data_IF_949414444027
#
_entry.id   IF_949414444027
#
_cell.length_a   1.000
_cell.length_b   1.000
_cell.length_c   1.000
_cell.angle_alpha   90.00
_cell.angle_beta   90.00
_cell.angle_gamma   90.00
#
_symmetry.space_group_name_H-M   'P 1'
#
loop_
_entity.id
_entity.type
_entity.pdbx_description
1 polymer ?
#
# COMPACT_ATOMS: atom_id res chain seq x y z
N UNK A 1 28.25 6.42 10.56
CA UNK A 1 26.81 6.56 10.22
C UNK A 1 26.46 7.45 9.40
N UNK A 2 25.22 7.68 8.79
CA UNK A 2 24.55 8.84 8.30
C UNK A 2 22.87 8.87 8.99
N UNK A 3 22.51 10.06 9.14
CA UNK A 3 21.07 9.91 9.77
C UNK A 3 20.51 9.34 8.51
N UNK A 4 19.38 8.39 8.71
CA UNK A 4 17.94 7.95 7.69
C UNK A 4 17.37 9.17 7.50
N UNK A 5 16.86 9.59 6.04
CA UNK A 5 16.14 10.81 5.83
C UNK A 5 14.62 10.24 5.53
N UNK A 6 13.62 10.57 6.52
CA UNK A 6 12.48 9.63 6.50
C UNK A 6 11.87 10.48 4.96
N UNK A 7 10.83 10.14 4.13
CA UNK A 7 10.32 10.15 3.64
C UNK A 7 8.60 9.78 3.95
N UNK A 8 7.51 10.84 3.47
CA UNK A 8 6.47 10.19 3.62
C UNK A 8 5.25 10.73 2.64
N UNK A 9 4.18 10.29 2.45
CA UNK A 9 2.55 10.65 2.06
C UNK A 9 2.37 12.27 2.81
N UNK A 10 1.63 13.09 1.67
CA UNK A 10 0.81 13.99 3.09
C UNK A 10 -0.36 13.20 3.13
N UNK A 11 -0.64 13.91 4.35
CA UNK A 11 -2.05 13.55 5.32
C UNK A 11 -3.61 13.22 4.32
N UNK A 12 -3.16 13.58 3.09
CA UNK A 12 -4.39 13.60 1.93
C UNK A 12 -4.63 11.73 2.00
N UNK A 13 -3.85 11.13 1.85
CA UNK A 13 -3.27 9.90 1.61
C UNK A 13 -3.80 8.58 2.27
N UNK A 14 -4.47 7.95 1.90
CA UNK A 14 -4.96 6.91 2.44
C UNK A 14 -3.94 6.30 2.57
N UNK A 15 -2.77 5.79 1.85
CA UNK A 15 -1.85 5.20 2.53
C UNK A 15 -0.78 5.58 3.59
N UNK A 16 -0.93 7.13 3.49
CA UNK A 16 -0.49 8.13 5.33
C UNK A 16 -0.98 7.01 6.54
N UNK A 17 -2.31 6.94 6.43
CA UNK A 17 -3.14 6.96 7.36
C UNK A 17 -3.06 5.48 7.82
N UNK A 18 -3.18 4.43 6.63
CA UNK A 18 -2.83 3.33 6.75
C UNK A 18 -1.50 3.13 7.64
N UNK A 19 -0.73 3.39 6.90
CA UNK A 19 0.89 3.08 7.63
C UNK A 19 0.84 3.86 9.29
N UNK A 20 0.51 4.96 9.85
CA UNK A 20 0.46 5.37 11.01
C UNK A 20 -0.66 4.92 11.42
N UNK A 21 -1.81 3.95 11.37
CA UNK A 21 -3.09 3.47 12.18
C UNK A 21 -2.23 1.87 12.28
N UNK A 22 -2.00 1.32 11.14
CA UNK A 22 -1.92 -0.39 10.60
C UNK A 22 -0.41 -0.63 10.73
N UNK A 23 0.48 0.31 10.91
CA UNK A 23 2.21 -0.22 11.03
C UNK A 23 2.51 0.71 12.33
N UNK A 24 2.69 2.23 12.40
CA UNK A 24 3.32 2.69 13.32
C UNK A 24 2.54 2.61 14.71
N UNK A 25 1.52 2.83 14.70
CA UNK A 25 0.68 3.26 16.39
C UNK A 25 0.71 1.21 16.77
N UNK A 26 0.63 0.14 15.89
CA UNK A 26 0.69 -1.19 16.04
C UNK A 26 2.08 -1.30 16.85
N UNK A 27 2.85 -0.88 16.07
CA UNK A 27 4.23 -1.48 16.27
C UNK A 27 4.25 -0.33 17.65
N UNK A 28 4.60 0.71 18.26
CA UNK A 28 4.99 1.67 18.95
C UNK A 28 3.85 2.36 19.80
N UNK A 29 2.64 1.94 19.46
CA UNK A 29 1.51 2.54 20.04
C UNK A 29 0.60 3.11 20.29
N UNK A 30 -1.02 3.49 20.32
CA UNK A 30 -1.85 3.86 19.75
C UNK A 30 -1.58 6.00 20.06
N UNK A 31 -0.77 6.25 20.82
CA UNK A 31 -0.21 7.82 20.48
C UNK A 31 0.54 7.73 19.75
N UNK A 32 1.72 7.02 19.01
CA UNK A 32 2.76 7.28 18.36
C UNK A 32 2.36 7.74 16.90
N UNK A 33 2.77 8.77 16.79
CA UNK A 33 2.68 9.93 15.15
C UNK A 33 4.09 9.27 14.48
N UNK A 34 3.79 9.92 13.00
CA UNK A 34 5.56 10.08 12.79
C UNK A 34 5.97 11.30 13.08
N UNK A 35 7.31 10.97 12.99
CA UNK A 35 8.53 12.06 13.36
C UNK A 35 8.32 13.38 12.96
N UNK A 36 8.85 14.20 13.30
CA UNK A 36 8.51 15.70 12.97
C UNK A 36 9.61 16.08 11.96
N UNK A 37 10.58 14.91 11.52
CA UNK A 37 11.66 15.67 10.57
C UNK A 37 11.28 14.75 9.59
N UNK A 38 10.36 14.68 8.61
CA UNK A 38 9.44 14.41 7.76
C UNK A 38 9.49 14.99 6.31
N UNK A 39 9.51 14.29 5.34
CA UNK A 39 10.02 14.80 4.16
C UNK A 39 8.62 14.18 2.89
N UNK A 40 7.45 15.11 3.33
CA UNK A 40 6.15 15.45 2.55
C UNK A 40 5.94 15.07 0.96
N UNK A 41 5.74 14.11 0.42
CA UNK A 41 5.40 13.48 -0.84
C UNK A 41 4.49 13.66 -1.33
N UNK A 42 3.64 14.50 -2.71
CA UNK A 42 2.86 14.60 -2.71
C UNK A 42 1.75 13.53 -3.28
N UNK A 43 2.58 12.63 -3.90
CA UNK A 43 1.97 11.17 -4.80
C UNK A 43 3.05 10.04 -4.38
N UNK A 44 2.97 8.57 -4.87
CA UNK A 44 4.17 7.39 -4.42
C UNK A 44 5.58 7.58 -5.62
N UNK A 45 4.83 8.09 -7.05
CA UNK A 45 6.12 8.16 -7.69
C UNK A 45 7.08 9.08 -7.23
N UNK A 46 6.44 10.48 -6.56
CA UNK A 46 7.59 11.41 -6.17
C UNK A 46 8.27 10.89 -4.98
N UNK A 47 8.01 10.21 -4.15
CA UNK A 47 8.95 9.94 -3.12
C UNK A 47 9.24 8.59 -3.60
N UNK A 48 9.00 8.05 -4.48
CA UNK A 48 10.07 6.86 -5.20
C UNK A 48 11.02 7.50 -5.57
N UNK A 49 11.15 8.41 -6.42
CA UNK A 49 11.96 9.20 -7.00
C UNK A 49 13.07 9.70 -6.04
N UNK A 50 12.11 10.67 -4.92
CA UNK A 50 13.10 10.98 -3.83
C UNK A 50 14.27 10.46 -3.34
N UNK A 51 13.65 8.27 -2.90
CA UNK A 51 14.54 8.17 -2.14
C UNK A 51 15.46 7.15 -3.16
N UNK A 52 15.23 6.79 -4.20
CA UNK A 52 16.18 6.56 -5.63
C UNK A 52 17.42 7.53 -5.60
N UNK A 53 16.96 8.91 -5.31
CA UNK A 53 18.21 9.71 -5.56
C UNK A 53 18.83 10.32 -4.04
N UNK A 54 18.28 9.68 -2.90
CA UNK A 54 19.08 9.78 -2.06
C UNK A 54 19.65 7.89 -0.92
N UNK A 55 20.69 7.60 -1.01
CA UNK A 55 21.15 6.85 -0.39
C UNK A 55 20.50 6.64 0.96
N UNK A 56 20.26 7.31 2.18
CA UNK A 56 19.81 7.32 3.02
C UNK A 56 18.49 7.42 3.64
N UNK A 57 17.63 7.63 2.45
CA UNK A 57 15.97 7.78 2.31
C UNK A 57 15.61 6.62 2.71
N UNK A 58 14.11 6.89 3.31
CA UNK A 58 13.19 5.65 3.31
C UNK A 58 11.80 6.46 2.88
N UNK A 59 10.91 5.65 2.43
CA UNK A 59 9.71 5.60 2.45
C UNK A 59 8.53 4.35 1.83
N UNK A 60 7.70 4.75 2.26
CA UNK A 60 6.62 3.50 1.34
C UNK A 60 5.59 3.68 0.34
N UNK A 61 5.49 2.90 -0.13
CA UNK A 61 4.51 3.01 -2.00
C UNK A 61 3.72 1.93 -1.78
N UNK A 62 2.64 1.68 -2.59
CA UNK A 62 2.49 0.49 -2.75
C UNK A 62 2.77 -0.35 -3.98
N UNK A 63 2.58 -1.72 -3.65
CA UNK A 63 3.31 -3.12 -4.88
C UNK A 63 3.72 -2.41 -6.30
N UNK A 64 1.71 -1.79 -6.58
CA UNK A 64 2.00 -1.53 -8.06
C UNK A 64 2.40 -0.30 -8.37
N UNK A 65 3.58 0.29 -7.41
CA UNK A 65 4.44 1.76 -7.87
C UNK A 65 5.63 1.23 -8.18
N UNK A 66 5.67 0.17 -7.88
CA UNK A 66 7.74 -0.54 -7.93
C UNK A 66 7.77 -0.19 -9.55
N UNK A 67 6.46 -0.58 -10.40
CA UNK A 67 6.46 -0.39 -11.84
C UNK A 67 6.75 1.11 -12.38
N UNK A 68 6.63 1.86 -11.49
CA UNK A 68 6.61 3.54 -11.93
C UNK A 68 8.15 3.69 -11.90
N UNK A 69 9.05 3.35 -11.59
CA UNK A 69 10.30 3.77 -11.38
C UNK A 69 11.34 2.60 -12.13
N UNK A 70 12.63 3.06 -12.57
CA UNK A 70 13.36 1.44 -13.25
C UNK A 70 13.94 0.48 -12.38
N UNK A 71 13.99 -0.64 -12.16
CA UNK A 71 14.25 -1.88 -12.05
C UNK A 71 15.82 -1.55 -11.11
N UNK A 72 15.75 -2.01 -9.94
CA UNK A 72 16.89 -1.20 -9.05
C UNK A 72 17.19 0.07 -8.36
N UNK A 73 16.11 0.73 -9.10
CA UNK A 73 16.21 2.40 -8.38
C UNK A 73 15.93 2.42 -7.36
N UNK A 74 15.17 1.50 -6.62
CA UNK A 74 15.35 1.68 -4.84
C UNK A 74 15.30 -0.17 -4.60
N UNK A 75 15.79 -0.55 -3.48
CA UNK A 75 16.01 -1.36 -2.95
C UNK A 75 14.72 -1.64 -1.58
N UNK A 76 13.34 -2.83 -2.12
CA UNK A 76 12.77 -3.45 -1.42
C UNK A 76 13.14 -4.05 0.06
N UNK A 77 12.78 -3.73 0.88
CA UNK A 77 12.80 -3.88 2.34
C UNK A 77 11.71 -5.54 2.62
N UNK A 78 12.41 -6.41 3.16
CA UNK A 78 11.46 -7.61 3.58
C UNK A 78 11.20 -7.25 4.62
N UNK A 79 9.65 -7.52 4.88
CA UNK A 79 9.08 -7.41 6.20
C UNK A 79 8.62 -8.61 7.37
N UNK A 80 9.12 -8.56 8.18
CA UNK A 80 8.69 -9.71 8.96
C UNK A 80 7.25 -8.70 10.16
N UNK A 81 6.74 -9.53 10.76
CA UNK A 81 5.46 -9.99 11.34
C UNK A 81 5.56 -9.42 13.09
N UNK A 82 6.83 -10.27 13.39
CA UNK A 82 7.52 -10.02 14.86
C UNK A 82 9.22 -10.27 14.78
N UNK A 83 9.89 -10.30 16.24
CA UNK A 83 11.23 -10.59 15.92
C UNK A 83 11.34 -12.05 15.58
N UNK A 84 10.80 -13.13 15.67
CA UNK A 84 10.37 -14.65 15.77
C UNK A 84 10.15 -15.00 14.38
N UNK A 85 9.42 -14.13 13.58
CA UNK A 85 9.28 -14.12 12.45
C UNK A 85 10.26 -14.17 10.88
N UNK A 86 10.33 -15.49 10.25
CA UNK A 86 10.80 -15.11 8.83
C UNK A 86 10.09 -13.43 8.10
N UNK A 87 10.73 -12.98 7.56
CA UNK A 87 11.12 -11.79 6.98
C UNK A 87 10.55 -11.74 5.07
N UNK A 88 9.43 -11.45 4.43
CA UNK A 88 8.79 -11.45 3.49
C UNK A 88 8.98 -10.01 2.47
N UNK A 89 9.32 -10.40 1.01
CA UNK A 89 9.50 -9.72 0.04
C UNK A 89 7.40 -9.24 -0.79
N UNK A 90 7.19 -7.83 -0.53
CA UNK A 90 5.72 -8.07 -0.87
C UNK A 90 5.33 -8.59 -2.42
N UNK A 91 4.77 -9.50 -2.64
CA UNK A 91 4.47 -10.07 -4.09
C UNK A 91 2.82 -10.90 -3.98
N UNK A 92 2.38 -10.75 -5.13
CA UNK A 92 1.41 -11.66 -4.92
C UNK A 92 1.11 -12.47 -3.52
N UNK A 93 2.42 -13.68 -4.30
CA UNK A 93 2.31 -15.20 -3.12
C UNK A 93 2.61 -14.90 -2.07
N UNK A 94 3.07 -13.57 -1.47
CA UNK A 94 3.35 -13.54 -0.09
C UNK A 94 2.27 -12.90 0.41
N UNK A 95 1.40 -12.03 -0.31
CA UNK A 95 0.34 -11.08 0.35
C UNK A 95 -0.86 -12.22 0.02
N UNK A 96 -1.47 -13.13 -0.71
CA UNK A 96 -1.79 -13.86 -0.65
C UNK A 96 -1.88 -14.96 0.52
N UNK A 97 -0.66 -15.59 0.47
CA UNK A 97 -0.43 -16.67 2.12
C UNK A 97 -1.01 -16.09 3.17
N UNK A 98 -0.29 -14.11 3.46
CA UNK A 98 -0.51 -13.72 4.84
C UNK A 98 0.81 -13.46 5.43
N UNK A 99 2.43 -14.05 4.24
CA UNK A 99 3.40 -13.91 4.98
C UNK A 99 3.61 -12.45 5.22
N UNK A 100 3.41 -11.66 4.01
CA UNK A 100 3.86 -10.23 4.05
C UNK A 100 2.40 -9.66 4.92
N UNK A 101 3.01 -8.79 6.21
CA UNK A 101 2.18 -8.32 6.74
C UNK A 101 1.38 -7.06 6.95
N UNK A 102 1.94 -6.47 5.49
CA UNK A 102 1.72 -4.67 5.64
C UNK A 102 0.78 -5.05 3.78
N UNK A 103 -0.49 -5.30 4.07
CA UNK A 103 -1.44 -5.64 2.93
C UNK A 103 -2.98 -5.43 3.76
N UNK A 104 -3.65 -4.57 2.81
CA UNK A 104 -4.85 -4.49 3.01
C UNK A 104 -5.75 -4.45 1.68
N UNK A 105 -7.06 -5.29 2.18
CA UNK A 105 -8.53 -4.79 0.91
C UNK A 105 -8.44 -3.63 0.42
N UNK A 106 -8.93 -3.54 -0.51
CA UNK A 106 -9.31 -2.24 -1.24
C UNK A 106 -11.06 -2.85 -1.36
N UNK A 107 -11.62 -1.55 -0.76
CA UNK A 107 -13.36 -1.60 -0.38
C UNK A 107 -14.02 -0.51 -1.07
N UNK A 108 -14.83 -1.38 -1.59
CA UNK A 108 -15.71 -0.37 -2.54
C UNK A 108 -17.47 -0.60 -0.70
N UNK A 109 -17.69 1.03 -0.75
CA UNK A 109 -19.07 1.04 0.01
C UNK A 109 -20.18 1.40 -0.86
N UNK A 110 -20.92 0.84 0.52
CA UNK A 110 -22.37 1.21 -1.43
C UNK A 110 -23.37 0.76 0.01
N UNK A 111 -24.83 2.05 -0.56
CA UNK A 111 -25.73 2.46 0.77
C UNK A 111 -26.58 0.99 0.63
N UNK A 112 -26.26 -0.22 1.34
CA UNK A 112 -27.15 -1.43 1.57
C UNK A 112 -25.98 -2.40 1.26
N UNK A 113 -26.90 -3.27 0.93
CA UNK A 113 -26.00 -4.86 0.09
C UNK A 113 -26.45 -4.84 -1.58
N UNK A 114 -25.40 -4.24 -2.52
CA UNK A 114 -25.50 -3.76 -3.70
C UNK A 114 -26.68 -4.71 -4.88
N UNK A 115 -26.10 -6.03 -4.67
CA UNK A 115 -27.50 -6.93 -5.06
C UNK A 115 -28.35 -6.54 -4.96
N UNK A 116 -29.20 -6.18 -3.77
CA UNK A 116 -30.47 -5.64 -3.67
C UNK A 116 -30.79 -4.32 -3.89
N UNK A 117 -29.63 -3.44 -4.34
CA UNK A 117 -29.87 -2.12 -5.02
C UNK A 117 -30.85 -1.65 -5.92
N UNK A 118 -31.39 -0.49 -5.62
CA UNK A 118 -32.77 -0.67 -6.17
C UNK A 118 -32.41 0.21 -7.43
N UNK A 119 -31.07 0.74 -7.79
CA UNK A 119 -30.56 1.49 -8.77
C UNK A 119 -29.42 0.08 -9.34
N UNK A 120 -30.09 -0.12 -10.72
CA UNK A 120 -29.71 -1.15 -11.47
C UNK A 120 -27.63 -0.96 -11.40
N UNK A 121 -27.95 0.24 -11.96
CA UNK A 121 -26.51 0.96 -12.28
C UNK A 121 -25.30 0.43 -11.09
N UNK A 122 -25.57 0.54 -9.94
CA UNK A 122 -24.72 0.12 -8.70
C UNK A 122 -24.60 -1.57 -9.01
N UNK A 123 -25.51 -2.19 -9.04
CA UNK A 123 -25.43 -3.71 -9.20
C UNK A 123 -24.40 -4.37 -10.57
N UNK A 124 -24.98 -3.48 -11.44
CA UNK A 124 -24.20 -3.72 -12.87
C UNK A 124 -22.61 -3.40 -12.84
N UNK A 125 -22.29 -2.32 -12.11
CA UNK A 125 -20.60 -2.00 -11.76
C UNK A 125 -20.00 -2.38 -10.75
N UNK A 126 -20.59 -2.94 -9.31
CA UNK A 126 -20.00 -4.02 -8.75
C UNK A 126 -19.90 -5.46 -9.35
N UNK A 127 -21.06 -5.85 -9.77
CA UNK A 127 -20.25 -7.38 -10.67
C UNK A 127 -19.32 -7.19 -11.88
N UNK A 128 -19.27 -6.13 -12.62
CA UNK A 128 -18.24 -6.06 -13.40
C UNK A 128 -17.04 -5.77 -12.77
N UNK A 129 -17.07 -5.14 -11.64
CA UNK A 129 -15.48 -5.09 -10.90
C UNK A 129 -15.26 -6.03 -10.46
N UNK A 130 -16.16 -6.82 -9.73
CA UNK A 130 -15.59 -8.43 -9.16
C UNK A 130 -15.65 -9.44 -10.58
N UNK A 131 -16.13 -9.22 -11.94
CA UNK A 131 -15.48 -9.95 -12.94
C UNK A 131 -14.11 -10.22 -13.33
N UNK A 132 -14.14 -11.27 -14.29
CA UNK A 132 -12.32 -11.67 -14.42
C UNK A 132 -12.02 -10.37 -15.83
N UNK A 133 -13.08 -9.79 -16.29
CA UNK A 133 -12.46 -8.66 -16.62
C UNK A 133 -12.01 -7.33 -15.93
N UNK A 134 -13.17 -7.25 -14.75
CA UNK A 134 -12.64 -6.04 -14.10
C UNK A 134 -11.42 -6.21 -12.85
N UNK A 135 -11.41 -7.72 -12.85
CA UNK A 135 -10.20 -8.33 -12.00
C UNK A 135 -8.78 -8.00 -13.14
N UNK A 136 -8.79 -8.34 -14.34
CA UNK A 136 -7.61 -8.16 -14.97
C UNK A 136 -7.37 -6.68 -15.52
N UNK A 137 -8.05 -5.63 -14.89
CA UNK A 137 -7.93 -4.42 -15.47
C UNK A 137 -7.31 -4.02 -14.08
N UNK A 138 -7.19 -4.13 -12.96
CA UNK A 138 -6.88 -4.11 -11.77
C UNK A 138 -5.44 -4.82 -11.52
N UNK A 139 -5.29 -5.97 -12.13
CA UNK A 139 -3.91 -6.93 -12.08
C UNK A 139 -2.86 -5.55 -13.12
N UNK A 140 -3.79 -5.31 -14.12
CA UNK A 140 -2.58 -4.37 -15.15
C UNK A 140 -2.01 -3.07 -14.49
N UNK A 141 -2.95 -2.55 -13.51
CA UNK A 141 -2.11 -1.36 -12.41
C UNK A 141 -1.69 -1.85 -11.29
N UNK A 142 -1.34 -3.13 -11.05
CA UNK A 142 -0.53 -3.30 -9.94
C UNK A 142 -1.46 -4.08 -8.96
N UNK A 143 -3.07 -3.90 -8.23
CA UNK A 143 -3.57 -4.34 -7.59
C UNK A 143 -3.50 -6.04 -7.74
N UNK A 144 -3.84 -6.62 -6.11
CA UNK A 144 -3.52 -8.07 -6.60
C UNK A 144 -5.47 -8.69 -6.09
N UNK A 145 -5.86 -9.92 -6.99
CA UNK A 145 -7.09 -10.14 -7.45
C UNK A 145 -7.46 -10.31 -5.86
N UNK A 146 -8.87 -10.60 -5.54
CA UNK A 146 -9.78 -10.79 -5.16
C UNK A 146 -9.98 -12.46 -4.25
N UNK A 147 -9.38 -13.20 -4.95
CA UNK A 147 -9.39 -15.05 -5.12
C UNK A 147 -9.05 -15.74 -3.77
#
# INVERSE_FOLDING_TARGET
>A
DADIVLYTRNEESGTFAYLEEDVIQKALGKEAEYSADINKQANAPAGLTAVAGDPNGIFYAGLGNLSDIPAGAVRVIPIAKDDSSEAFEPSEATVASGDYPIARGLFYYTDGDPAQSSDPLVKAYIEFVLSPEGQAIGEEIGFLPVN
#
